data_IF_495530881256
#
_entry.id   IF_495530881256
#
_cell.length_a   1.000
_cell.length_b   1.000
_cell.length_c   1.000
_cell.angle_alpha   90.00
_cell.angle_beta   90.00
_cell.angle_gamma   90.00
#
_symmetry.space_group_name_H-M   'P 1'
#
loop_
_entity.id
_entity.type
_entity.pdbx_description
1 polymer ?
#
# COMPACT_ATOMS: atom_id res chain seq x y z
N UNK A 1 7.30 5.28 -6.42
CA UNK A 1 6.34 4.44 -7.18
C UNK A 1 5.02 6.15 -7.15
N UNK A 2 4.18 6.33 -7.76
CA UNK A 2 3.66 7.75 -7.84
C UNK A 2 2.35 7.42 -8.25
N UNK A 3 1.31 8.78 -8.02
CA UNK A 3 -0.10 8.65 -8.21
C UNK A 3 -0.26 9.63 -8.44
N UNK A 4 -1.01 9.94 -9.82
CA UNK A 4 -0.70 11.08 -10.34
C UNK A 4 -2.33 11.82 -11.29
N UNK A 5 -2.39 13.12 -11.21
CA UNK A 5 -3.97 13.10 -11.59
C UNK A 5 -3.92 15.58 -12.28
N UNK A 6 -3.91 15.29 -13.11
CA UNK A 6 -3.88 16.35 -14.07
C UNK A 6 -5.63 16.99 -13.41
N UNK A 7 -5.34 18.40 -13.02
CA UNK A 7 -6.57 19.21 -12.86
C UNK A 7 -6.58 20.42 -14.03
N UNK A 8 -8.16 20.86 -14.12
CA UNK A 8 -8.00 21.82 -14.88
C UNK A 8 -8.61 23.12 -14.45
N UNK A 9 -7.81 24.25 -14.09
CA UNK A 9 -8.07 25.08 -13.29
C UNK A 9 -8.64 26.43 -13.76
N UNK A 10 -8.87 26.09 -15.26
CA UNK A 10 -8.47 27.40 -16.30
C UNK A 10 -10.09 28.66 -16.32
N UNK A 11 -10.62 27.80 -15.56
CA UNK A 11 -12.08 28.37 -15.01
C UNK A 11 -12.54 28.90 -13.48
N UNK A 12 -11.36 28.10 -12.67
CA UNK A 12 -11.39 28.64 -11.35
C UNK A 12 -10.44 29.96 -10.82
N UNK A 13 -11.01 30.45 -10.25
CA UNK A 13 -10.14 31.95 -9.35
C UNK A 13 -9.69 30.92 -7.98
N UNK A 14 -8.80 32.10 -7.31
CA UNK A 14 -8.40 31.53 -5.72
C UNK A 14 -9.69 31.91 -5.01
N UNK A 15 -9.41 31.18 -3.88
CA UNK A 15 -8.97 30.08 -3.27
C UNK A 15 -9.39 28.89 -4.15
N UNK A 16 -7.63 28.02 -4.01
CA UNK A 16 -7.97 26.35 -4.43
C UNK A 16 -7.22 25.81 -3.38
N UNK A 17 -7.45 24.76 -2.48
CA UNK A 17 -7.55 23.66 -1.79
C UNK A 17 -7.75 22.25 -2.09
N UNK A 18 -6.40 21.72 -1.68
CA UNK A 18 -5.88 20.37 -1.97
C UNK A 18 -6.71 19.44 -0.59
N UNK A 19 -7.15 19.22 -0.14
CA UNK A 19 -7.74 18.09 1.05
C UNK A 19 -7.41 16.71 0.87
N UNK A 20 -6.81 16.46 1.79
CA UNK A 20 -6.70 14.58 1.83
C UNK A 20 -6.19 13.63 3.33
N UNK A 21 -6.85 12.76 3.28
CA UNK A 21 -6.45 12.17 4.14
C UNK A 21 -5.54 10.90 3.92
N UNK A 22 -3.88 11.08 5.29
CA UNK A 22 -3.02 10.62 4.80
C UNK A 22 -2.76 9.62 6.08
N UNK A 23 -2.62 8.05 5.78
CA UNK A 23 -1.96 7.67 6.90
C UNK A 23 -0.67 6.97 6.05
N UNK A 24 1.07 7.11 6.83
CA UNK A 24 2.02 6.80 6.57
C UNK A 24 3.04 6.12 7.67
N UNK A 25 3.63 4.77 7.64
CA UNK A 25 4.57 4.38 8.54
C UNK A 25 6.22 4.33 7.49
N UNK A 26 7.18 5.03 7.65
CA UNK A 26 8.21 5.15 6.45
C UNK A 26 9.37 4.60 7.25
N UNK A 27 10.19 4.27 6.47
CA UNK A 27 11.61 4.20 7.21
C UNK A 27 12.04 5.61 7.57
N UNK A 28 12.12 5.98 8.81
CA UNK A 28 12.69 7.54 9.59
C UNK A 28 13.72 7.69 9.19
N UNK A 29 13.79 9.29 7.89
CA UNK A 29 15.18 9.22 8.20
C UNK A 29 15.31 8.95 6.53
N UNK A 30 14.68 7.54 5.64
CA UNK A 30 15.38 7.18 4.47
C UNK A 30 14.23 6.97 3.55
N UNK A 31 12.85 7.10 3.56
CA UNK A 31 11.99 6.67 3.08
C UNK A 31 11.14 7.78 2.69
N UNK A 32 10.72 8.81 1.58
CA UNK A 32 9.81 9.30 1.52
C UNK A 32 8.52 9.66 0.99
N UNK A 33 7.78 10.40 1.66
CA UNK A 33 6.39 10.61 0.08
C UNK A 33 6.83 12.41 0.05
N UNK A 34 6.70 12.86 -1.07
CA UNK A 34 6.43 14.17 -1.47
C UNK A 34 5.28 14.14 -2.44
N UNK A 35 4.50 15.36 -2.20
CA UNK A 35 3.66 16.03 -2.93
C UNK A 35 4.13 17.15 -3.68
N UNK A 36 4.13 16.83 -5.49
CA UNK A 36 4.38 17.91 -6.16
C UNK A 36 3.55 18.09 -7.29
N UNK A 37 3.76 19.39 -7.99
CA UNK A 37 3.23 19.73 -8.81
C UNK A 37 3.80 19.96 -10.30
N UNK A 38 3.63 19.72 -11.53
CA UNK A 38 3.71 20.07 -12.26
C UNK A 38 2.60 20.65 -13.45
N UNK A 39 3.28 22.11 -14.35
CA UNK A 39 2.38 22.70 -15.40
C UNK A 39 2.61 22.12 -16.70
N UNK A 40 3.58 21.46 -16.76
CA UNK A 40 4.12 20.80 -18.13
C UNK A 40 4.23 19.33 -18.48
N UNK A 41 4.43 18.72 -17.20
CA UNK A 41 4.84 17.31 -16.63
C UNK A 41 6.30 17.07 -16.98
N UNK A 42 7.12 17.84 -17.04
CA UNK A 42 8.16 17.77 -17.29
C UNK A 42 9.15 17.70 -15.74
N UNK A 43 8.72 19.19 -15.45
CA UNK A 43 9.10 20.34 -14.28
C UNK A 43 8.53 20.18 -13.07
N UNK A 44 9.08 18.76 -11.83
CA UNK A 44 8.33 19.26 -11.05
C UNK A 44 8.90 20.08 -9.54
N UNK A 45 7.64 20.57 -8.86
CA UNK A 45 7.77 21.39 -7.89
C UNK A 45 7.31 20.34 -6.58
N UNK A 46 8.25 20.61 -5.31
CA UNK A 46 7.59 20.05 -4.27
C UNK A 46 6.69 20.88 -3.83
N UNK A 47 5.57 21.20 -3.07
CA UNK A 47 4.72 21.36 -2.30
C UNK A 47 4.99 21.79 -0.53
N UNK A 48 5.47 22.50 -0.08
CA UNK A 48 5.35 22.40 1.35
C UNK A 48 3.72 22.05 2.29
N UNK A 49 3.94 20.77 2.39
CA UNK A 49 2.70 20.24 2.87
C UNK A 49 2.39 20.57 4.83
N UNK A 50 1.22 20.77 5.57
CA UNK A 50 1.50 21.02 6.99
C UNK A 50 2.75 20.09 8.03
N UNK A 51 2.52 18.88 7.28
CA UNK A 51 3.01 17.83 7.91
C UNK A 51 4.54 16.72 7.66
N UNK A 52 4.81 17.89 6.44
CA UNK A 52 5.85 17.37 6.20
C UNK A 52 7.49 18.10 6.62
N UNK A 53 8.52 17.50 6.51
CA UNK A 53 10.02 18.24 7.03
C UNK A 53 11.23 18.15 6.12
N UNK A 54 12.08 19.37 6.38
CA UNK A 54 13.00 19.33 5.18
C UNK A 54 14.72 18.81 6.16
N UNK A 55 14.30 17.96 6.86
CA UNK A 55 15.24 17.75 7.64
C UNK A 55 15.91 16.25 6.82
N UNK A 56 17.17 16.02 6.30
CA UNK A 56 17.56 15.22 5.87
C UNK A 56 19.10 14.42 6.23
N UNK A 57 19.24 13.98 7.33
CA UNK A 57 20.13 13.73 8.21
C UNK A 57 20.75 11.82 7.20
N UNK A 58 20.15 11.65 6.54
CA UNK A 58 20.97 10.56 5.78
C UNK A 58 21.49 10.92 4.77
N UNK A 59 20.68 12.11 3.84
CA UNK A 59 21.80 12.60 2.59
C UNK A 59 20.89 11.80 1.44
N UNK A 60 19.77 11.79 1.99
CA UNK A 60 18.20 10.55 0.69
C UNK A 60 16.96 11.28 0.84
N UNK A 61 16.88 12.72 1.21
CA UNK A 61 15.63 13.72 1.17
C UNK A 61 15.83 14.47 0.01
N UNK A 62 14.39 14.04 -1.19
CA UNK A 62 14.67 15.37 -1.59
C UNK A 62 14.01 16.64 -1.86
N UNK A 63 14.05 17.08 -0.40
CA UNK A 63 13.38 18.45 -0.03
C UNK A 63 12.12 18.27 0.80
N UNK A 64 11.09 19.12 0.60
CA UNK A 64 10.36 18.79 1.57
C UNK A 64 9.55 17.57 1.60
N UNK A 65 9.35 16.83 2.36
CA UNK A 65 8.49 15.42 2.42
C UNK A 65 7.57 14.95 3.80
N UNK A 66 7.34 13.64 3.45
CA UNK A 66 6.57 13.06 4.73
C UNK A 66 7.95 12.29 5.45
N UNK A 67 8.07 12.23 6.70
CA UNK A 67 9.11 11.07 7.06
C UNK A 67 8.63 10.33 8.25
N UNK A 68 8.54 9.27 8.56
CA UNK A 68 8.71 8.12 9.74
C UNK A 68 7.21 7.84 9.72
N UNK A 69 6.48 8.49 10.80
CA UNK A 69 5.15 8.00 11.03
C UNK A 69 3.90 8.72 11.16
N UNK A 70 2.83 9.10 10.59
CA UNK A 70 1.78 9.76 10.45
C UNK A 70 1.38 10.18 11.90
N UNK A 71 0.99 11.68 12.11
CA UNK A 71 0.30 11.66 14.08
C UNK A 71 1.46 11.66 14.74
N UNK A 72 2.77 11.20 14.45
CA UNK A 72 3.78 10.53 14.64
C UNK A 72 3.78 9.09 15.90
N UNK A 73 2.50 8.67 15.86
CA UNK A 73 1.73 7.55 16.35
C UNK A 73 1.55 6.40 15.43
N UNK A 74 1.14 6.95 13.94
CA UNK A 74 0.88 5.87 12.56
C UNK A 74 -0.71 6.16 12.71
N UNK A 75 -1.33 7.42 13.02
CA UNK A 75 -2.71 8.20 13.10
C UNK A 75 -3.31 8.43 11.38
N UNK A 76 -4.50 8.41 10.98
CA UNK A 76 -5.07 8.73 10.08
C UNK A 76 -4.67 10.71 10.22
N UNK A 77 -3.92 11.35 9.21
CA UNK A 77 -4.35 12.80 9.49
C UNK A 77 -5.04 13.47 7.95
N UNK A 78 -5.53 14.39 8.34
CA UNK A 78 -5.95 15.35 7.33
C UNK A 78 -5.37 16.55 6.90
N UNK A 79 -4.75 16.50 5.78
CA UNK A 79 -3.88 17.74 5.02
C UNK A 79 -5.23 18.60 4.66
N UNK A 80 -4.06 19.92 4.54
CA UNK A 80 -5.19 21.10 3.67
C UNK A 80 -3.68 21.86 3.24
N UNK A 81 -3.66 22.19 1.85
CA UNK A 81 -2.77 22.10 0.84
C UNK A 81 -3.55 23.14 -0.03
N UNK A 82 -2.66 24.58 -0.59
CA UNK A 82 -2.62 25.75 -1.01
C UNK A 82 -2.66 25.77 -2.12
N UNK A 83 -3.25 25.44 -3.36
CA UNK A 83 -3.21 25.54 -4.58
C UNK A 83 -3.33 26.31 -5.53
N UNK A 84 -3.86 27.73 -4.70
CA UNK A 84 -4.54 29.31 -5.46
C UNK A 84 -3.49 29.65 -6.25
N UNK A 85 -2.05 29.31 -6.58
CA UNK A 85 -1.34 29.80 -7.40
C UNK A 85 -1.30 28.81 -8.82
N UNK A 86 -2.16 28.36 -9.13
CA UNK A 86 -2.49 27.09 -10.11
C UNK A 86 -3.99 27.94 -10.56
N UNK A 87 -4.45 28.71 -10.11
CA UNK A 87 -5.73 29.62 -10.73
C UNK A 87 -5.87 29.67 -11.90
N UNK A 88 -6.54 29.79 -12.83
CA UNK A 88 -6.45 30.11 -14.19
C UNK A 88 -5.75 29.41 -14.90
N UNK A 89 -5.40 28.36 -14.80
CA UNK A 89 -4.46 26.97 -15.17
C UNK A 89 -4.25 25.44 -15.34
N UNK A 90 -4.00 24.86 -15.75
CA UNK A 90 -3.58 23.26 -15.32
C UNK A 90 -2.80 22.79 -14.97
N UNK A 91 -2.33 21.95 -13.93
CA UNK A 91 -1.47 21.72 -13.32
C UNK A 91 -1.80 19.91 -13.31
N UNK A 92 -0.73 19.33 -13.21
CA UNK A 92 -0.83 17.67 -12.37
C UNK A 92 -0.05 17.50 -10.86
N UNK A 93 -1.37 17.19 -10.36
CA UNK A 93 -0.82 17.11 -9.02
C UNK A 93 -0.24 15.48 -8.80
N UNK A 94 0.66 15.30 -8.39
CA UNK A 94 1.68 13.95 -7.87
C UNK A 94 1.79 13.36 -6.34
N UNK A 95 1.67 12.65 -5.86
CA UNK A 95 2.05 11.81 -4.93
C UNK A 95 3.41 10.77 -5.42
N UNK A 96 4.80 11.41 -5.02
CA UNK A 96 5.71 10.08 -4.96
C UNK A 96 6.27 9.73 -3.44
N UNK A 97 6.14 8.62 -4.16
CA UNK A 97 6.92 7.81 -2.49
C UNK A 97 8.73 6.92 -3.07
N UNK A 98 9.06 7.42 -2.81
CA UNK A 98 10.81 7.02 -2.40
C UNK A 98 11.08 6.19 -1.68
N UNK A 99 11.86 5.09 -1.99
CA UNK A 99 12.39 4.31 -0.84
C UNK A 99 13.62 3.89 -1.03
N UNK A 100 14.48 3.78 0.09
CA UNK A 100 15.82 3.02 -0.33
C UNK A 100 15.81 1.71 -1.12
N UNK A 101 16.67 0.69 -0.77
CA UNK A 101 17.21 -0.72 -0.84
C UNK A 101 16.67 -1.42 0.32
N UNK A 102 17.18 -1.24 1.62
CA UNK A 102 16.99 -1.40 2.68
C UNK A 102 16.03 -2.44 3.37
N UNK A 103 15.60 -1.00 4.59
CA UNK A 103 14.18 -1.20 5.24
C UNK A 103 12.89 -0.74 4.54
N UNK A 104 11.69 -1.08 4.71
CA UNK A 104 10.83 -0.45 4.49
C UNK A 104 9.76 -0.47 5.43
N UNK A 105 8.82 0.64 5.72
CA UNK A 105 7.77 -0.08 6.80
C UNK A 105 6.72 -0.21 6.40
N UNK A 106 5.50 0.11 6.31
CA UNK A 106 3.93 -0.22 5.94
C UNK A 106 3.92 0.36 4.97
N UNK A 107 4.28 1.66 4.65
CA UNK A 107 4.42 2.73 3.47
C UNK A 107 2.79 3.09 3.61
N UNK A 108 2.44 3.40 2.90
CA UNK A 108 0.97 4.61 2.57
C UNK A 108 0.01 4.48 2.66
N UNK A 109 -1.03 4.95 3.20
CA UNK A 109 -2.60 4.92 2.42
C UNK A 109 -2.97 6.54 2.56
N UNK A 110 -3.84 6.66 1.10
CA UNK A 110 -4.24 8.42 0.63
C UNK A 110 -5.91 7.88 0.64
N UNK A 111 -6.66 8.41 0.94
CA UNK A 111 -7.91 8.35 1.31
C UNK A 111 -8.58 9.82 1.10
N UNK A 112 -9.82 9.77 0.68
CA UNK A 112 -11.06 10.97 0.60
C UNK A 112 -10.15 12.55 0.33
N UNK A 113 -9.52 12.50 -1.46
CA UNK A 113 -8.76 13.43 -1.81
C UNK A 113 -9.73 14.30 -1.93
N UNK A 114 -9.79 15.64 -2.05
CA UNK A 114 -10.86 16.38 -3.20
C UNK A 114 -9.68 17.97 -3.23
N UNK A 115 -10.98 18.88 -3.86
CA UNK A 115 -10.94 20.36 -4.45
C UNK A 115 -12.23 20.88 -3.89
N UNK A 116 -12.44 21.25 -2.81
CA UNK A 116 -13.70 21.84 -2.46
C UNK A 116 -14.26 22.75 -3.98
N UNK A 117 -13.47 23.82 -3.86
CA UNK A 117 -13.71 24.81 -5.05
C UNK A 117 -14.15 24.53 -6.15
N UNK A 118 -13.47 23.36 -6.62
CA UNK A 118 -14.41 22.45 -8.25
C UNK A 118 -15.07 21.90 -8.20
N UNK A 119 -15.60 21.35 -6.60
CA UNK A 119 -16.44 20.68 -6.50
C UNK A 119 -15.91 18.89 -6.96
N UNK A 120 -14.72 19.06 -6.99
CA UNK A 120 -14.05 17.35 -6.86
C UNK A 120 -14.15 16.73 -5.68
N UNK A 121 -13.72 15.63 -5.56
CA UNK A 121 -13.91 14.51 -4.49
C UNK A 121 -13.62 12.89 -4.95
N UNK A 122 -13.40 12.52 -4.18
CA UNK A 122 -12.61 10.86 -4.46
C UNK A 122 -12.24 10.30 -3.51
N UNK A 123 -13.30 9.28 -2.73
CA UNK A 123 -12.60 8.26 -1.54
C UNK A 123 -12.47 6.86 -1.93
N UNK A 124 -12.01 6.69 -3.44
CA UNK A 124 -11.59 5.43 -4.44
C UNK A 124 -12.44 4.42 -3.96
N UNK A 125 -13.77 4.37 -3.35
CA UNK A 125 -14.89 3.32 -3.39
C UNK A 125 -15.28 2.94 -4.27
N UNK A 126 -15.60 3.57 -5.32
CA UNK A 126 -16.64 3.27 -6.95
C UNK A 126 -14.56 3.03 -7.76
N UNK A 127 -14.34 3.99 -7.88
CA UNK A 127 -13.00 4.13 -9.01
C UNK A 127 -12.00 4.62 -8.56
N UNK A 128 -11.06 4.75 -9.39
CA UNK A 128 -9.84 5.71 -9.61
C UNK A 128 -10.16 7.34 -9.28
N UNK A 129 -10.65 7.72 -9.10
CA UNK A 129 -11.03 9.16 -9.41
C UNK A 129 -10.74 9.98 -10.05
N UNK A 130 -10.07 9.41 -11.75
CA UNK A 130 -9.43 9.97 -12.60
C UNK A 130 -7.57 9.76 -12.14
N UNK A 131 -7.10 9.48 -11.28
CA UNK A 131 -6.15 8.97 -10.86
C UNK A 131 -5.36 8.13 -11.46
N UNK A 132 -4.07 8.36 -11.80
CA UNK A 132 -3.52 7.25 -12.50
C UNK A 132 -2.55 6.85 -11.42
N UNK A 133 -2.43 5.83 -11.18
CA UNK A 133 -1.10 4.59 -10.47
C UNK A 133 -0.02 4.49 -11.30
N UNK A 134 0.68 4.03 -10.73
CA UNK A 134 2.36 4.06 -11.08
C UNK A 134 2.95 3.39 -10.02
N UNK A 135 2.48 2.06 -9.70
CA UNK A 135 2.86 1.52 -8.25
C UNK A 135 2.07 1.33 -7.30
N UNK A 136 0.71 2.70 -6.89
CA UNK A 136 0.01 2.86 -5.48
C UNK A 136 -1.33 1.67 -6.45
N UNK A 137 -1.54 1.30 -5.79
CA UNK A 137 -2.86 0.00 -5.57
C UNK A 137 -3.93 0.35 -4.81
N UNK A 138 -5.52 0.55 -5.53
CA UNK A 138 -6.23 0.27 -5.17
C UNK A 138 -7.21 -0.82 -4.00
N UNK A 139 -6.91 -0.07 -2.59
CA UNK A 139 -7.46 -1.40 -1.86
C UNK A 139 -8.72 -1.71 -1.20
N UNK A 140 -9.34 -2.42 -0.91
CA UNK A 140 -10.47 -2.58 0.22
C UNK A 140 -9.51 -2.80 1.42
N UNK A 141 -10.23 -2.22 2.98
CA UNK A 141 -9.48 -2.18 3.83
C UNK A 141 -9.47 -3.92 4.48
N UNK A 142 -9.46 -4.57 3.75
CA UNK A 142 -9.12 -5.85 3.65
C UNK A 142 -8.13 -6.73 2.69
N UNK A 143 -7.61 -6.93 2.67
CA UNK A 143 -6.33 -7.61 1.87
C UNK A 143 -6.34 -9.28 1.99
N UNK A 144 -7.33 -10.00 0.78
CA UNK A 144 -7.35 -11.42 1.57
C UNK A 144 -5.94 -12.29 1.31
N UNK A 145 -6.16 -12.74 2.62
CA UNK A 145 -4.97 -13.81 3.02
C UNK A 145 -5.73 -14.52 2.09
N UNK A 146 -4.77 -15.18 1.09
CA UNK A 146 -4.19 -16.76 0.26
C UNK A 146 -3.20 -17.57 0.93
N UNK A 147 -3.53 -18.79 0.64
CA UNK A 147 -1.97 -19.67 1.18
C UNK A 147 -2.12 -21.06 -0.35
N UNK A 148 -0.92 -20.93 -0.26
CA UNK A 148 -0.37 -22.43 -1.11
C UNK A 148 -0.49 -23.66 0.46
N UNK A 149 -0.68 -24.86 0.08
CA UNK A 149 -0.23 -26.17 0.80
C UNK A 149 0.04 -27.35 0.24
N UNK A 150 0.82 -28.06 0.64
CA UNK A 150 1.42 -28.87 -0.10
C UNK A 150 1.39 -30.22 1.44
N UNK A 151 1.03 -31.27 1.50
CA UNK A 151 1.63 -32.42 2.20
C UNK A 151 2.62 -32.76 1.34
N UNK A 152 4.01 -33.38 2.44
CA UNK A 152 4.53 -34.29 2.02
C UNK A 152 4.51 -35.53 2.71
N UNK A 153 4.78 -36.87 2.18
CA UNK A 153 4.36 -38.21 2.57
C UNK A 153 5.52 -38.74 2.07
N UNK A 154 6.80 -39.14 3.82
CA UNK A 154 7.68 -40.18 3.37
C UNK A 154 7.80 -41.37 3.51
N UNK A 155 8.51 -42.18 3.09
CA UNK A 155 8.47 -43.22 3.12
C UNK A 155 9.41 -43.92 2.16
N UNK A 156 9.07 -45.23 1.65
CA UNK A 156 9.53 -45.65 0.92
C UNK A 156 9.69 -45.10 -0.85
N UNK A 157 8.33 -44.26 -0.90
CA UNK A 157 8.48 -43.79 -2.35
C UNK A 157 7.62 -42.65 -1.72
N UNK A 158 8.43 -41.36 -2.03
CA UNK A 158 7.96 -40.39 -1.15
C UNK A 158 7.04 -39.52 -2.21
N UNK A 159 6.00 -38.98 -1.92
CA UNK A 159 4.54 -38.02 -2.61
C UNK A 159 4.75 -36.87 -2.00
N UNK A 160 4.57 -35.67 -3.15
CA UNK A 160 4.24 -34.68 -2.81
C UNK A 160 2.42 -34.14 -3.18
N UNK A 161 1.87 -33.83 -2.51
CA UNK A 161 0.49 -33.39 -3.18
C UNK A 161 0.28 -32.13 -2.97
N UNK A 162 -0.32 -31.11 -3.89
CA UNK A 162 -0.46 -29.56 -4.01
C UNK A 162 -1.94 -29.38 -3.66
N UNK A 163 -2.50 -29.16 -2.17
CA UNK A 163 -3.88 -29.23 -1.60
C UNK A 163 -4.62 -27.76 -2.03
N UNK A 164 -5.78 -28.20 -2.50
CA UNK A 164 -7.01 -26.87 -2.87
C UNK A 164 -7.63 -26.45 -1.33
N UNK A 165 -7.64 -25.68 -1.28
CA UNK A 165 -8.35 -24.61 0.36
C UNK A 165 -9.72 -24.37 -0.50
N UNK A 166 -10.60 -24.22 0.45
CA UNK A 166 -11.67 -23.81 0.29
C UNK A 166 -12.02 -22.10 0.24
N UNK A 167 -13.33 -21.79 -0.35
CA UNK A 167 -13.11 -20.24 -0.15
C UNK A 167 -13.05 -19.44 1.08
N UNK A 168 -13.39 -20.47 2.02
CA UNK A 168 -13.12 -20.34 3.72
C UNK A 168 -11.88 -20.50 4.10
N UNK A 169 -10.95 -21.11 3.29
CA UNK A 169 -9.18 -21.00 3.54
C UNK A 169 -9.50 -22.38 4.53
N UNK A 170 -10.06 -23.09 4.35
CA UNK A 170 -10.14 -24.35 5.15
C UNK A 170 -10.05 -25.50 3.72
N UNK A 171 -9.57 -26.57 4.79
CA UNK A 171 -9.35 -28.04 4.81
C UNK A 171 -9.39 -29.13 5.48
N UNK A 172 -9.48 -30.44 5.51
CA UNK A 172 -9.35 -31.26 5.59
C UNK A 172 -8.94 -32.32 5.26
N UNK A 173 -7.69 -32.75 6.04
CA UNK A 173 -6.58 -33.32 5.13
C UNK A 173 -6.66 -34.91 5.70
N UNK A 174 -7.49 -36.31 4.87
CA UNK A 174 -7.44 -37.47 5.67
C UNK A 174 -5.88 -38.13 5.98
N UNK A 175 -5.30 -38.27 6.95
CA UNK A 175 -3.94 -38.77 7.49
C UNK A 175 -3.78 -40.32 7.48
N UNK A 176 -2.76 -40.74 6.70
CA UNK A 176 -2.71 -42.71 7.46
C UNK A 176 -0.99 -42.72 7.51
N UNK A 177 -0.40 -42.56 8.98
CA UNK A 177 0.57 -43.09 8.72
C UNK A 177 1.39 -44.37 9.91
N UNK A 178 2.59 -45.15 9.26
CA UNK A 178 2.72 -46.54 9.46
C UNK A 178 1.79 -47.28 9.01
N UNK A 179 1.94 -48.46 9.03
CA UNK A 179 1.09 -50.04 8.60
C UNK A 179 1.71 -49.92 7.07
N UNK A 180 2.44 -49.56 6.69
CA UNK A 180 2.78 -49.79 5.40
C UNK A 180 2.18 -48.46 4.33
N UNK A 181 2.04 -47.33 4.84
CA UNK A 181 1.59 -45.84 4.64
C UNK A 181 3.03 -45.07 4.48
N UNK A 182 3.11 -43.58 4.78
CA UNK A 182 4.05 -43.07 4.91
C UNK A 182 4.70 -42.91 6.34
N UNK A 183 5.71 -43.09 6.51
CA UNK A 183 6.47 -43.31 7.99
C UNK A 183 6.53 -41.54 8.89
N UNK A 184 6.34 -40.70 8.20
CA UNK A 184 6.48 -39.66 8.20
C UNK A 184 5.40 -38.74 7.00
N UNK A 185 4.51 -37.26 7.94
CA UNK A 185 4.00 -36.22 6.98
C UNK A 185 4.61 -35.20 7.64
N UNK A 186 4.58 -34.08 6.42
CA UNK A 186 4.87 -32.59 6.88
C UNK A 186 4.28 -32.10 5.83
N UNK A 187 3.19 -30.91 6.84
CA UNK A 187 2.39 -29.98 6.23
C UNK A 187 3.37 -28.47 5.92
N UNK A 188 3.53 -28.45 4.50
CA UNK A 188 4.22 -27.08 4.48
C UNK A 188 2.82 -26.70 3.83
N UNK A 189 2.70 -24.89 4.67
CA UNK A 189 1.93 -23.87 4.28
C UNK A 189 2.64 -22.54 4.31
N UNK A 190 2.20 -22.28 3.22
CA UNK A 190 2.59 -20.86 2.39
C UNK A 190 1.75 -19.88 2.70
N UNK A 191 1.79 -18.82 2.97
CA UNK A 191 0.89 -17.46 2.61
C UNK A 191 1.27 -16.70 1.38
N UNK A 192 0.63 -16.49 0.49
CA UNK A 192 0.65 -16.12 -1.42
C UNK A 192 0.08 -14.97 -1.46
N UNK A 193 -0.52 -14.03 -0.43
CA UNK A 193 -1.22 -12.61 -0.37
C UNK A 193 0.20 -11.70 -1.29
N UNK A 194 0.03 -11.61 -2.17
CA UNK A 194 0.97 -10.38 -3.04
C UNK A 194 0.47 -9.14 -2.33
N UNK A 195 1.65 -8.27 -2.18
CA UNK A 195 2.16 -6.84 -1.58
C UNK A 195 2.00 -6.93 -0.14
N UNK A 196 2.42 -7.69 0.93
CA UNK A 196 2.53 -7.85 2.59
C UNK A 196 3.43 -8.23 2.61
N UNK A 197 4.37 -7.89 3.85
CA UNK A 197 4.75 -8.71 4.99
C UNK A 197 4.60 -8.73 5.97
N UNK A 198 3.00 -8.61 6.39
CA UNK A 198 2.66 -9.54 7.58
C UNK A 198 2.64 -10.79 7.26
N UNK A 199 3.11 -11.70 8.67
CA UNK A 199 3.26 -13.27 9.10
C UNK A 199 1.81 -13.43 8.84
N UNK A 200 1.60 -14.58 7.28
CA UNK A 200 0.32 -15.20 7.40
C UNK A 200 -0.64 -16.31 8.46
N UNK A 201 -0.99 -15.63 8.99
CA UNK A 201 -1.32 -16.23 10.46
C UNK A 201 -2.33 -17.60 9.95
N UNK A 202 -1.99 -18.79 10.20
CA UNK A 202 -2.94 -20.08 10.60
C UNK A 202 -3.07 -21.00 11.48
N UNK A 203 -3.91 -21.86 11.53
CA UNK A 203 -3.98 -22.80 12.26
C UNK A 203 -4.23 -24.18 12.21
N UNK A 204 -3.91 -25.11 12.81
CA UNK A 204 -4.05 -26.29 12.20
C UNK A 204 -3.89 -27.26 14.26
N UNK A 205 -4.66 -28.44 13.89
CA UNK A 205 -4.63 -29.63 14.75
C UNK A 205 -4.89 -30.62 14.17
N UNK A 206 -4.21 -31.72 14.53
CA UNK A 206 -4.68 -33.32 14.25
C UNK A 206 -5.47 -33.86 15.41
N UNK A 207 -6.52 -34.74 14.62
CA UNK A 207 -7.85 -35.45 15.76
C UNK A 207 -7.17 -37.08 15.49
N UNK A 208 -7.18 -37.66 16.18
CA UNK A 208 -6.83 -39.57 16.20
C UNK A 208 -8.46 -39.93 15.75
N UNK A 209 -9.09 -40.52 15.01
CA UNK A 209 -10.37 -41.19 14.67
C UNK A 209 -10.02 -42.48 15.79
#
# INVERSE_FOLDING_TARGET
MTLDKTFDFTEYDAPLTLTYWVWYDLEEDYDYLYLETSTDGENWVIIHTPSGTDEDPSGNSYGWGYNGSSGGDGSWIQEKVDLSQFAGQKVTIRFEYVTDAAVNGEGLLLDDIAIPETGYSTGFEVDAGGWVDAGFVRIQNVLPQTYQLAILRLGDSPEVEYLTLTAGNEIEIPLAIGNGNADEVILVVAGTTRFTRQEASYSFWIEQQ
#
